data_IF_867865319623
#
_entry.id   IF_867865319623
#
_cell.length_a   1.000
_cell.length_b   1.000
_cell.length_c   1.000
_cell.angle_alpha   90.00
_cell.angle_beta   90.00
_cell.angle_gamma   90.00
#
_symmetry.space_group_name_H-M   'P 1'
#
loop_
_entity.id
_entity.type
_entity.pdbx_description
1 polymer ?
#
# COMPACT_ATOMS: atom_id res chain seq x y z
N UNK A 1 29.71 21.13 -31.74
CA UNK A 1 29.16 19.27 -31.74
C UNK A 1 30.01 18.76 -31.29
N UNK A 2 30.19 18.26 -30.55
CA UNK A 2 31.86 16.97 -30.54
C UNK A 2 30.77 15.38 -30.39
N UNK A 3 32.10 14.80 -31.61
CA UNK A 3 31.32 13.42 -32.44
C UNK A 3 32.70 12.37 -31.35
N UNK A 4 32.13 11.66 -30.80
CA UNK A 4 33.22 10.66 -30.50
C UNK A 4 33.93 9.72 -31.61
N UNK A 5 34.69 8.62 -31.17
CA UNK A 5 35.83 8.06 -32.14
C UNK A 5 35.66 6.82 -33.40
N UNK A 6 33.98 6.70 -32.88
CA UNK A 6 33.13 5.91 -33.50
C UNK A 6 31.62 6.56 -34.26
N UNK A 7 31.61 7.69 -34.23
CA UNK A 7 30.80 8.73 -35.35
C UNK A 7 29.35 8.40 -34.85
N UNK A 8 29.22 8.24 -33.99
CA UNK A 8 27.74 7.77 -33.19
C UNK A 8 27.29 9.57 -32.16
N UNK A 9 26.21 9.82 -33.07
CA UNK A 9 25.45 11.61 -32.21
C UNK A 9 25.96 10.27 -30.47
N UNK A 10 26.34 11.15 -29.86
CA UNK A 10 26.08 11.00 -28.45
C UNK A 10 24.23 11.85 -28.15
N UNK A 11 23.58 11.03 -28.24
CA UNK A 11 22.14 11.70 -27.80
C UNK A 11 22.39 12.46 -26.61
N UNK A 12 22.42 13.83 -26.14
CA UNK A 12 23.13 14.21 -25.16
C UNK A 12 21.59 14.70 -24.48
N UNK A 13 21.31 13.54 -23.49
CA UNK A 13 20.12 13.65 -23.34
C UNK A 13 19.62 12.42 -21.75
N UNK A 14 18.84 12.96 -21.12
CA UNK A 14 18.65 11.88 -19.71
C UNK A 14 17.83 10.81 -19.69
N UNK A 15 17.54 9.52 -19.48
CA UNK A 15 16.70 8.96 -19.35
C UNK A 15 15.70 9.54 -18.72
N UNK A 16 14.79 8.94 -18.72
CA UNK A 16 13.57 9.52 -17.77
C UNK A 16 14.00 9.07 -16.02
N UNK A 17 14.33 8.18 -15.30
CA UNK A 17 14.56 7.86 -14.84
C UNK A 17 15.78 8.52 -14.42
N UNK A 18 16.61 8.80 -14.98
CA UNK A 18 17.61 10.02 -14.24
C UNK A 18 17.34 11.00 -14.38
N UNK A 19 16.75 11.54 -15.17
CA UNK A 19 16.23 13.05 -14.91
C UNK A 19 14.74 13.21 -13.40
N UNK A 20 13.99 12.14 -13.71
CA UNK A 20 13.62 12.27 -12.16
C UNK A 20 14.61 11.85 -10.74
N UNK A 21 15.42 11.26 -10.96
CA UNK A 21 16.33 11.22 -9.75
C UNK A 21 17.00 12.47 -9.65
N UNK A 22 17.75 13.35 -10.69
CA UNK A 22 18.11 14.48 -10.83
C UNK A 22 17.10 16.10 -10.48
N UNK A 23 15.75 15.49 -10.74
CA UNK A 23 14.91 16.42 -10.57
C UNK A 23 14.40 16.03 -8.97
N UNK A 24 14.63 14.58 -8.19
CA UNK A 24 14.26 14.38 -7.26
C UNK A 24 12.44 14.53 -7.61
N UNK A 25 12.00 14.28 -8.57
CA UNK A 25 10.43 13.51 -8.61
C UNK A 25 10.27 12.15 -9.09
N UNK A 26 9.24 11.85 -9.07
CA UNK A 26 8.70 10.08 -9.92
C UNK A 26 9.09 10.41 -11.05
N UNK A 27 9.09 9.34 -11.61
CA UNK A 27 9.38 9.13 -13.31
C UNK A 27 7.81 9.71 -14.18
N UNK A 28 6.42 9.56 -13.35
CA UNK A 28 5.02 9.34 -13.14
C UNK A 28 5.15 11.57 -13.79
N UNK A 29 5.86 12.38 -12.84
CA UNK A 29 6.47 13.46 -12.95
C UNK A 29 7.11 13.89 -14.19
N UNK A 30 7.88 13.38 -14.37
CA UNK A 30 9.13 13.49 -15.43
C UNK A 30 7.94 13.24 -16.52
N UNK A 31 6.96 11.63 -16.84
CA UNK A 31 6.47 11.90 -18.06
C UNK A 31 5.19 13.00 -17.94
N UNK A 32 4.80 13.28 -16.81
CA UNK A 32 3.89 14.88 -16.85
C UNK A 32 4.49 16.09 -17.82
N UNK A 33 5.45 16.02 -17.02
CA UNK A 33 6.15 17.29 -17.73
C UNK A 33 6.52 17.76 -19.36
N UNK A 34 6.81 16.12 -19.46
CA UNK A 34 6.91 15.72 -21.30
C UNK A 34 5.34 16.16 -21.77
N UNK A 35 4.43 15.43 -20.91
CA UNK A 35 2.93 15.84 -21.81
C UNK A 35 2.95 17.21 -21.17
N UNK A 36 3.23 17.85 -20.73
CA UNK A 36 2.48 19.06 -20.55
C UNK A 36 3.84 20.16 -21.19
N UNK A 37 4.35 19.88 -22.34
CA UNK A 37 5.58 20.40 -23.13
C UNK A 37 6.45 21.13 -22.12
N UNK A 38 6.67 20.90 -20.70
CA UNK A 38 7.85 21.51 -19.78
C UNK A 38 9.60 21.03 -20.01
N UNK A 39 9.28 19.28 -20.90
CA UNK A 39 10.21 18.95 -20.86
C UNK A 39 10.19 18.50 -22.29
N UNK A 40 11.61 18.55 -23.32
CA UNK A 40 11.67 18.21 -24.66
C UNK A 40 12.51 16.92 -24.28
N UNK A 41 11.55 15.91 -25.41
CA UNK A 41 12.48 13.97 -25.63
C UNK A 41 13.40 14.31 -26.78
N UNK A 42 14.19 13.84 -26.81
CA UNK A 42 15.59 14.09 -28.00
C UNK A 42 15.29 12.56 -28.05
N UNK A 43 15.00 11.68 -27.72
CA UNK A 43 14.67 10.41 -28.24
C UNK A 43 13.50 9.73 -27.51
N UNK A 44 12.72 8.44 -27.87
CA UNK A 44 11.71 7.70 -26.98
C UNK A 44 12.46 7.88 -25.20
N UNK A 45 11.92 7.90 -24.54
CA UNK A 45 12.38 7.94 -23.11
C UNK A 45 13.24 9.16 -22.69
N UNK A 46 13.96 9.85 -23.66
CA UNK A 46 15.16 10.31 -23.17
C UNK A 46 14.87 11.95 -22.86
N UNK A 47 14.76 12.20 -22.51
CA UNK A 47 14.52 14.29 -22.14
C UNK A 47 15.94 14.64 -22.24
N UNK A 48 15.73 15.81 -23.33
CA UNK A 48 17.05 16.78 -23.67
C UNK A 48 17.54 17.11 -22.95
N UNK A 49 19.14 16.93 -22.46
CA UNK A 49 19.58 17.68 -21.52
C UNK A 49 19.43 19.36 -20.89
N UNK A 50 19.24 20.08 -22.59
CA UNK A 50 19.10 21.25 -22.89
C UNK A 50 17.60 21.59 -21.72
N UNK A 51 16.85 21.12 -22.34
CA UNK A 51 15.26 21.32 -22.05
C UNK A 51 14.98 21.30 -20.11
N UNK A 52 15.79 20.20 -19.93
CA UNK A 52 15.67 19.69 -18.80
C UNK A 52 16.66 21.02 -17.27
N UNK A 53 17.65 21.11 -18.05
CA UNK A 53 18.21 22.66 -17.31
C UNK A 53 17.56 23.95 -17.72
N UNK A 54 16.86 24.14 -18.55
CA UNK A 54 16.09 25.49 -18.49
C UNK A 54 15.26 25.03 -17.15
N UNK A 55 14.17 23.96 -17.78
CA UNK A 55 13.42 23.57 -16.79
C UNK A 55 13.66 24.10 -15.40
N UNK A 56 14.75 23.26 -14.76
CA UNK A 56 15.24 23.05 -13.84
C UNK A 56 15.52 24.83 -12.86
N UNK A 57 16.08 25.34 -13.93
CA UNK A 57 16.55 27.06 -13.51
C UNK A 57 15.24 27.90 -13.36
N UNK A 58 14.17 27.90 -14.37
CA UNK A 58 13.30 29.03 -14.53
C UNK A 58 12.03 28.71 -13.94
N UNK A 59 11.60 27.45 -13.97
CA UNK A 59 10.21 27.03 -13.42
C UNK A 59 10.05 25.98 -12.51
N UNK A 60 11.57 25.03 -12.30
CA UNK A 60 11.49 24.69 -10.94
C UNK A 60 11.37 25.13 -9.53
N UNK A 61 11.07 25.49 -8.89
CA UNK A 61 10.82 26.33 -7.60
C UNK A 61 9.80 27.88 -7.51
N UNK A 62 9.57 27.98 -8.72
CA UNK A 62 8.55 29.38 -9.23
C UNK A 62 7.20 28.64 -9.25
N UNK A 63 6.45 27.32 -10.18
CA UNK A 63 5.27 27.61 -10.30
C UNK A 63 4.86 25.79 -10.20
N UNK A 64 6.17 25.47 -10.08
CA UNK A 64 5.38 23.62 -9.41
C UNK A 64 5.99 22.74 -8.36
N UNK A 65 7.53 23.48 -7.95
CA UNK A 65 7.95 22.63 -6.93
C UNK A 65 7.97 22.94 -5.44
N UNK A 66 7.00 24.21 -5.26
CA UNK A 66 6.43 24.68 -4.08
C UNK A 66 5.28 23.82 -3.75
N UNK A 67 5.15 23.19 -2.59
CA UNK A 67 4.12 22.38 -1.98
C UNK A 67 3.89 20.99 -2.68
N UNK A 68 3.90 20.34 -3.31
CA UNK A 68 3.28 19.17 -3.68
C UNK A 68 4.64 18.18 -4.75
N UNK A 69 5.79 18.77 -4.92
CA UNK A 69 6.77 17.77 -5.61
C UNK A 69 8.04 17.93 -4.92
N UNK A 70 8.45 18.34 -3.52
CA UNK A 70 9.37 18.25 -2.95
C UNK A 70 8.81 17.42 -1.30
N UNK A 71 7.98 16.18 -1.55
CA UNK A 71 7.69 15.27 -0.62
C UNK A 71 9.47 14.57 -0.74
N UNK A 72 9.74 13.79 -1.48
CA UNK A 72 11.32 13.26 -1.27
C UNK A 72 12.19 13.94 -0.77
N UNK A 73 12.34 14.51 -0.83
CA UNK A 73 13.97 15.44 -0.18
C UNK A 73 13.35 16.44 1.26
N UNK A 74 12.09 16.22 2.08
CA UNK A 74 12.04 16.70 3.72
C UNK A 74 12.27 15.55 4.07
N UNK A 75 13.88 15.28 4.28
CA UNK A 75 14.74 14.72 5.24
C UNK A 75 15.36 13.31 4.45
N UNK A 76 16.52 13.47 4.06
CA UNK A 76 17.25 12.37 4.23
C UNK A 76 17.96 12.10 6.17
N UNK A 77 17.05 11.63 6.66
CA UNK A 77 17.28 11.84 8.18
C UNK A 77 18.64 11.01 8.50
N UNK A 78 19.68 12.13 8.99
CA UNK A 78 20.82 11.26 9.46
C UNK A 78 20.51 10.50 10.44
N UNK A 79 21.02 8.97 10.22
CA UNK A 79 20.89 8.11 10.78
C UNK A 79 21.85 8.38 12.46
N UNK A 80 22.43 8.87 12.54
CA UNK A 80 22.99 9.83 13.92
C UNK A 80 21.99 10.25 14.34
N UNK A 81 21.21 11.66 14.01
CA UNK A 81 20.53 12.30 14.89
C UNK A 81 19.04 11.77 15.01
N UNK A 82 18.78 10.48 14.27
CA UNK A 82 17.62 9.93 15.04
C UNK A 82 17.93 8.61 16.19
N UNK A 83 18.86 8.32 15.77
CA UNK A 83 19.81 7.21 17.40
C UNK A 83 19.69 8.12 18.48
N UNK A 84 19.79 8.93 18.74
CA UNK A 84 20.31 10.16 19.46
C UNK A 84 19.09 10.45 20.24
N UNK A 85 17.84 10.80 19.34
CA UNK A 85 16.72 10.76 19.61
C UNK A 85 15.94 9.58 20.32
N UNK A 86 16.42 8.11 19.90
CA UNK A 86 15.44 7.27 20.61
C UNK A 86 16.08 7.24 21.81
N UNK A 87 16.79 7.38 22.03
CA UNK A 87 16.88 6.95 23.73
C UNK A 87 16.46 7.77 24.44
N UNK A 88 16.18 9.28 23.84
CA UNK A 88 15.49 10.25 24.98
C UNK A 88 14.11 9.83 25.07
N UNK A 89 13.60 8.99 23.97
CA UNK A 89 12.35 9.17 23.72
C UNK A 89 12.11 7.78 24.86
N UNK A 90 12.78 7.22 24.60
CA UNK A 90 12.59 5.78 26.06
C UNK A 90 13.01 6.15 27.31
N UNK A 91 14.08 7.19 27.30
CA UNK A 91 13.57 7.68 28.78
C UNK A 91 12.48 8.64 29.06
N UNK A 92 12.05 8.96 28.32
CA UNK A 92 10.69 10.03 28.77
C UNK A 92 9.21 9.33 28.36
N UNK A 93 9.04 8.45 27.80
CA UNK A 93 7.53 7.37 27.49
C UNK A 93 8.35 6.37 27.77
N UNK A 94 6.80 5.39 28.19
CA UNK A 94 7.04 4.25 27.96
C UNK A 94 5.53 3.42 27.30
N UNK A 95 5.60 2.15 27.39
CA UNK A 95 4.72 1.25 26.54
C UNK A 95 4.38 1.56 25.08
N UNK A 96 3.27 1.90 24.69
CA UNK A 96 2.45 2.36 23.45
C UNK A 96 3.27 3.69 22.89
N UNK A 97 3.36 4.60 23.87
CA UNK A 97 3.83 5.80 24.16
C UNK A 97 5.09 6.03 23.26
N UNK A 98 6.23 5.40 23.55
CA UNK A 98 7.62 5.59 22.60
C UNK A 98 7.13 5.49 20.96
N UNK A 99 6.31 4.43 20.96
CA UNK A 99 5.79 4.35 19.26
C UNK A 99 5.24 5.24 18.64
N UNK A 100 4.35 5.65 19.74
CA UNK A 100 3.67 6.87 18.39
C UNK A 100 4.87 8.51 18.79
N UNK A 101 5.64 8.65 19.57
CA UNK A 101 6.08 9.63 19.90
C UNK A 101 7.36 9.66 18.61
N UNK A 102 7.88 8.10 18.58
CA UNK A 102 8.80 7.85 17.42
C UNK A 102 8.27 7.89 16.34
N UNK A 103 6.97 7.52 15.56
CA UNK A 103 6.12 8.03 14.64
C UNK A 103 6.65 9.42 14.34
N UNK A 104 5.16 10.21 15.46
CA UNK A 104 5.35 11.89 14.88
C UNK A 104 6.21 12.47 15.20
N UNK A 105 8.10 12.12 15.60
CA UNK A 105 8.59 12.03 15.13
C UNK A 105 9.07 12.67 14.03
N UNK A 106 9.00 11.49 13.33
CA UNK A 106 9.19 11.56 11.53
C UNK A 106 8.35 12.64 10.56
N UNK A 107 9.75 12.86 9.67
CA UNK A 107 8.84 13.73 8.60
C UNK A 107 7.68 12.96 7.85
N UNK A 108 6.43 13.48 7.61
CA UNK A 108 4.94 12.89 7.14
C UNK A 108 5.96 12.57 5.69
N UNK A 109 6.44 12.96 4.68
CA UNK A 109 6.89 12.40 3.72
C UNK A 109 7.79 11.22 3.62
N UNK A 110 8.56 10.76 4.64
CA UNK A 110 9.62 9.47 5.11
C UNK A 110 8.10 8.36 5.55
N UNK A 111 7.67 8.91 6.42
CA UNK A 111 6.12 7.90 7.09
C UNK A 111 5.64 7.32 5.68
N UNK A 112 5.35 8.54 4.81
CA UNK A 112 4.52 7.66 3.44
C UNK A 112 5.31 6.78 2.99
N UNK A 113 6.39 7.42 2.72
CA UNK A 113 7.48 6.68 1.56
C UNK A 113 7.80 5.51 2.09
N UNK A 114 7.94 4.93 3.53
CA UNK A 114 8.49 3.98 4.29
C UNK A 114 7.17 2.94 4.58
N UNK A 115 6.11 3.55 4.42
CA UNK A 115 4.50 2.67 5.02
C UNK A 115 4.60 2.89 6.27
N UNK A 116 5.34 4.12 7.54
CA UNK A 116 5.15 3.86 8.65
C UNK A 116 4.13 4.55 9.27
N UNK A 117 3.04 3.62 9.48
CA UNK A 117 2.24 4.10 10.11
C UNK A 117 1.32 3.10 11.12
N UNK A 118 1.92 3.18 12.80
CA UNK A 118 1.17 2.19 13.33
C UNK A 118 0.50 1.81 13.86
N UNK A 119 -0.61 0.72 14.10
CA UNK A 119 -1.73 0.28 14.14
C UNK A 119 -2.14 0.81 15.24
N UNK A 120 -2.99 1.37 15.32
CA UNK A 120 -3.91 2.21 16.55
C UNK A 120 -4.23 0.61 17.98
N UNK A 121 -4.07 0.54 19.42
CA UNK A 121 -4.22 -0.13 20.07
C UNK A 121 -6.13 -0.93 19.91
N UNK A 122 -6.68 -0.33 19.37
CA UNK A 122 -8.13 -0.91 19.27
C UNK A 122 -8.15 -1.75 18.15
N UNK A 123 -7.61 -1.17 16.74
CA UNK A 123 -7.60 -1.85 16.09
C UNK A 123 -6.97 -3.56 16.40
N UNK A 124 -5.60 -3.39 16.70
CA UNK A 124 -4.87 -4.82 17.14
C UNK A 124 -5.81 -5.41 18.22
N UNK A 125 -6.42 -4.98 19.39
CA UNK A 125 -7.33 -5.85 20.16
C UNK A 125 -8.46 -5.86 19.59
N UNK A 126 -8.92 -5.56 18.44
CA UNK A 126 -10.15 -6.12 17.75
C UNK A 126 -9.95 -7.24 16.95
N UNK A 127 -9.00 -7.50 16.20
CA UNK A 127 -8.33 -8.54 15.32
C UNK A 127 -7.47 -9.56 16.69
N UNK A 128 -7.38 -9.58 17.51
CA UNK A 128 -7.26 -10.52 18.32
C UNK A 128 -8.75 -11.40 18.97
N UNK A 129 -9.52 -10.66 18.83
CA UNK A 129 -10.91 -10.93 19.92
C UNK A 129 -11.20 -11.72 19.30
N UNK A 130 -11.94 -13.17 20.42
CA UNK A 130 -12.57 -14.23 20.59
C UNK A 130 -11.66 -15.33 19.47
N UNK A 131 -9.96 -15.38 19.72
CA UNK A 131 -9.23 -15.99 19.51
C UNK A 131 -8.83 -16.85 20.91
N UNK A 132 -8.37 -17.90 20.73
CA UNK A 132 -8.29 -18.70 22.03
C UNK A 132 -6.73 -19.09 21.27
N UNK A 133 -5.85 -18.10 22.53
CA UNK A 133 -4.44 -18.42 22.68
C UNK A 133 -3.84 -19.42 23.33
N UNK A 134 -2.86 -20.47 22.73
CA UNK A 134 -2.20 -21.52 23.45
C UNK A 134 -1.17 -20.47 24.01
N UNK A 135 -0.45 -20.59 25.05
CA UNK A 135 1.30 -20.00 25.22
C UNK A 135 2.26 -20.83 24.53
N UNK A 136 1.73 -22.08 24.38
CA UNK A 136 2.96 -22.89 23.19
C UNK A 136 3.24 -22.14 22.00
N UNK A 137 2.15 -21.58 21.47
CA UNK A 137 2.07 -21.26 20.18
C UNK A 137 3.19 -20.02 19.76
N UNK A 138 3.66 -20.30 18.63
CA UNK A 138 4.40 -19.30 18.15
C UNK A 138 4.25 -18.26 16.99
N UNK A 139 4.02 -16.93 17.71
CA UNK A 139 3.90 -15.94 17.12
C UNK A 139 4.59 -14.87 16.08
N UNK A 140 4.37 -14.67 14.75
CA UNK A 140 5.27 -13.88 14.10
C UNK A 140 4.57 -12.05 13.86
N UNK A 141 5.13 -11.37 13.96
CA UNK A 141 4.28 -10.05 13.09
C UNK A 141 5.80 -9.50 12.24
N UNK A 142 5.87 -9.94 11.29
CA UNK A 142 6.22 -9.68 9.77
C UNK A 142 6.80 -8.08 9.62
N UNK A 143 6.24 -7.10 9.89
CA UNK A 143 6.11 -5.61 9.84
C UNK A 143 5.82 -5.44 11.21
N UNK A 144 6.99 -5.64 12.35
CA UNK A 144 6.72 -5.12 13.62
C UNK A 144 6.31 -3.89 13.89
N UNK A 145 7.17 -2.61 12.93
CA UNK A 145 7.04 -1.87 13.73
C UNK A 145 7.55 -1.54 14.84
N UNK A 146 6.75 -0.64 15.69
CA UNK A 146 7.26 -0.36 17.44
C UNK A 146 6.45 -1.54 18.05
N UNK A 147 5.42 -2.91 17.32
CA UNK A 147 5.35 -4.11 18.60
C UNK A 147 3.82 -3.85 18.89
N UNK A 148 2.88 -3.21 18.14
CA UNK A 148 1.51 -3.17 18.65
C UNK A 148 1.10 -4.59 18.88
N UNK A 149 1.09 -5.10 17.69
CA UNK A 149 0.84 -6.67 17.52
C UNK A 149 1.24 -7.95 18.45
N UNK A 150 2.68 -7.77 18.39
CA UNK A 150 3.83 -8.30 19.36
C UNK A 150 2.85 -8.49 20.70
N UNK A 151 2.95 -7.19 21.33
CA UNK A 151 2.72 -7.06 22.48
C UNK A 151 1.59 -7.54 23.13
N UNK A 152 0.31 -7.10 21.90
CA UNK A 152 -1.47 -7.44 22.27
C UNK A 152 -1.08 -9.18 21.97
N UNK A 153 0.33 -9.77 21.08
CA UNK A 153 -0.16 -11.28 21.25
C UNK A 153 0.62 -11.90 22.70
N UNK A 154 1.56 -11.35 23.60
CA UNK A 154 1.71 -11.92 24.63
C UNK A 154 0.65 -11.76 25.58
N UNK A 155 0.22 -10.24 25.71
CA UNK A 155 -0.86 -9.99 26.66
C UNK A 155 -2.23 -10.91 26.44
N UNK A 156 -2.73 -11.31 25.65
CA UNK A 156 -3.73 -12.74 24.92
C UNK A 156 -2.94 -14.10 25.20
N UNK A 157 -1.84 -14.66 25.71
CA UNK A 157 -1.62 -15.24 26.29
C UNK A 157 0.14 -16.37 25.74
N UNK A 158 0.37 -15.58 24.69
CA UNK A 158 1.66 -16.12 23.97
C UNK A 158 2.59 -15.86 25.28
N UNK A 159 3.44 -16.82 24.80
CA UNK A 159 5.03 -16.73 26.10
C UNK A 159 5.83 -15.68 24.97
N UNK A 160 6.46 -14.53 26.22
CA UNK A 160 7.52 -13.93 25.51
C UNK A 160 8.40 -14.18 24.49
N UNK A 161 8.85 -15.80 24.67
CA UNK A 161 10.23 -15.97 24.51
C UNK A 161 9.55 -17.07 22.93
N UNK A 162 8.06 -17.02 22.84
CA UNK A 162 7.40 -17.84 21.57
C UNK A 162 7.33 -16.56 20.52
N UNK A 163 7.22 -15.08 20.74
CA UNK A 163 7.28 -13.71 19.73
C UNK A 163 8.22 -13.30 18.94
N UNK A 164 8.03 -13.63 17.77
CA UNK A 164 8.89 -13.39 16.89
C UNK A 164 8.22 -11.87 15.89
N UNK A 165 9.55 -11.19 15.36
CA UNK A 165 9.19 -10.22 14.55
C UNK A 165 10.56 -9.56 13.72
N UNK A 166 9.67 -8.75 12.78
CA UNK A 166 10.76 -8.79 11.58
C UNK A 166 10.31 -6.75 11.49
N UNK A 167 11.64 -6.28 11.34
CA UNK A 167 11.19 -4.55 10.55
C UNK A 167 12.44 -4.26 10.07
N UNK A 168 12.99 -3.84 8.86
CA UNK A 168 13.92 -2.72 8.41
C UNK A 168 13.83 -1.67 9.12
N UNK A 169 13.50 -0.94 9.58
CA UNK A 169 14.16 0.04 10.83
C UNK A 169 14.23 -0.47 12.02
N UNK A 170 15.69 -0.34 12.38
CA UNK A 170 16.44 -0.69 13.54
C UNK A 170 16.22 -0.26 15.06
N UNK A 171 15.27 1.16 14.68
CA UNK A 171 14.65 1.95 15.76
C UNK A 171 13.49 1.47 16.80
N UNK A 172 12.50 1.29 15.41
CA UNK A 172 11.33 0.14 15.72
C UNK A 172 11.32 -1.02 16.23
N UNK A 173 12.78 -1.84 15.97
CA UNK A 173 12.68 -2.97 16.66
C UNK A 173 13.50 -3.19 18.10
N UNK A 174 13.81 -1.68 18.18
CA UNK A 174 14.63 -1.84 19.91
C UNK A 174 13.35 -0.98 20.53
N UNK A 175 12.58 -0.56 19.91
CA UNK A 175 11.28 0.11 20.65
C UNK A 175 10.91 -1.51 20.92
N UNK A 176 10.25 -2.22 20.08
CA UNK A 176 9.64 -3.44 20.49
C UNK A 176 9.91 -4.14 21.34
N UNK A 177 11.21 -4.64 21.48
CA UNK A 177 12.57 -4.88 22.47
C UNK A 177 11.87 -3.80 23.92
N UNK A 178 12.39 -2.91 23.43
CA UNK A 178 12.17 -2.21 25.19
C UNK A 178 11.18 -2.42 25.92
N UNK A 179 9.92 -2.02 24.91
CA UNK A 179 8.26 -2.37 25.05
C UNK A 179 8.03 -3.97 26.15
N UNK A 180 8.58 -4.78 25.06
CA UNK A 180 9.07 -6.12 26.00
C UNK A 180 9.16 -6.41 27.13
N UNK A 181 10.53 -5.94 27.40
CA UNK A 181 11.08 -5.91 28.55
C UNK A 181 10.69 -5.17 29.74
N UNK A 182 9.75 -3.69 29.73
CA UNK A 182 9.44 -2.47 30.33
C UNK A 182 7.58 -3.43 30.85
N UNK A 183 7.50 -3.99 30.29
CA UNK A 183 5.67 -5.09 30.15
C UNK A 183 5.93 -6.28 31.04
N UNK A 184 6.89 -7.27 30.67
CA UNK A 184 6.84 -8.51 30.73
C UNK A 184 8.40 -8.71 31.28
N UNK A 185 9.25 -7.80 31.52
CA UNK A 185 10.13 -8.18 32.27
C UNK A 185 11.42 -9.21 31.33
N UNK A 186 10.56 -9.47 30.18
CA UNK A 186 11.69 -10.44 29.17
C UNK A 186 12.63 -9.52 27.60
N UNK A 187 13.98 -9.85 27.92
CA UNK A 187 14.88 -9.53 26.94
C UNK A 187 15.16 -10.73 25.73
N UNK A 188 14.55 -10.11 24.65
CA UNK A 188 14.13 -11.30 23.12
C UNK A 188 14.94 -10.66 22.15
N UNK A 189 15.64 -12.11 21.66
CA UNK A 189 16.61 -11.92 20.55
C UNK A 189 15.65 -11.93 18.96
N UNK A 190 14.36 -12.53 19.32
CA UNK A 190 13.17 -13.27 18.37
C UNK A 190 12.68 -11.69 17.39
N UNK A 191 13.28 -10.58 18.13
CA UNK A 191 12.56 -9.63 17.28
C UNK A 191 13.75 -8.77 16.20
N UNK A 192 13.79 -8.85 14.86
CA UNK A 192 15.35 -8.95 14.36
C UNK A 192 15.01 -7.38 13.14
N UNK A 193 16.16 -6.54 12.87
CA UNK A 193 15.86 -6.06 11.59
C UNK A 193 16.29 -6.96 10.70
N UNK A 194 15.22 -7.04 9.61
CA UNK A 194 15.16 -7.67 8.59
C UNK A 194 14.31 -7.45 7.53
N UNK A 195 14.43 -7.94 6.41
CA UNK A 195 13.53 -7.84 5.15
C UNK A 195 12.73 -8.67 5.19
N UNK A 196 11.64 -9.12 5.55
CA UNK A 196 10.59 -9.68 5.55
C UNK A 196 10.57 -11.01 4.77
N UNK A 197 10.55 -10.45 3.68
CA UNK A 197 10.55 -10.85 2.05
C UNK A 197 11.47 -11.40 1.80
N UNK A 198 12.32 -11.67 2.52
CA UNK A 198 13.70 -12.42 2.45
C UNK A 198 13.94 -12.98 3.58
N UNK A 199 13.53 -12.93 4.44
CA UNK A 199 13.41 -13.63 5.78
C UNK A 199 12.97 -14.85 5.75
N UNK A 200 11.39 -14.69 5.37
CA UNK A 200 10.33 -15.92 5.05
C UNK A 200 10.93 -16.96 4.11
N UNK A 201 11.50 -16.61 2.80
CA UNK A 201 12.68 -17.73 2.32
C UNK A 201 13.49 -18.53 2.70
N UNK A 202 13.96 -18.28 3.91
CA UNK A 202 15.13 -18.65 4.58
C UNK A 202 14.29 -19.62 5.90
N UNK A 203 12.91 -18.31 6.47
CA UNK A 203 12.44 -19.63 7.41
C UNK A 203 11.76 -20.73 6.93
N UNK A 204 10.97 -20.47 5.31
CA UNK A 204 10.22 -21.22 4.86
C UNK A 204 11.60 -22.55 4.20
N UNK A 205 13.06 -22.56 3.76
CA UNK A 205 13.66 -23.64 3.64
C UNK A 205 13.85 -24.25 4.71
N UNK A 206 13.82 -23.67 5.88
CA UNK A 206 14.56 -24.45 6.95
C UNK A 206 13.29 -25.08 7.58
N UNK A 207 12.02 -24.78 7.19
CA UNK A 207 10.62 -25.55 7.74
C UNK A 207 10.55 -25.03 8.81
N UNK A 208 10.59 -23.40 9.39
CA UNK A 208 10.27 -22.61 10.43
C UNK A 208 9.18 -22.55 10.26
N UNK A 209 7.87 -22.48 10.69
CA UNK A 209 6.55 -22.17 10.63
C UNK A 209 6.30 -21.18 12.19
N UNK A 210 4.60 -20.66 11.91
CA UNK A 210 4.31 -19.98 13.04
C UNK A 210 2.58 -20.30 13.17
N UNK A 211 2.38 -20.59 14.00
CA UNK A 211 0.84 -21.16 14.73
C UNK A 211 -0.20 -19.36 14.05
N UNK A 212 0.50 -18.30 14.37
CA UNK A 212 -0.11 -16.86 14.22
C UNK A 212 0.66 -16.35 14.00
N UNK A 213 0.14 -15.14 12.83
CA UNK A 213 0.78 -14.34 12.36
C UNK A 213 0.14 -13.12 11.54
N UNK A 214 -0.03 -12.02 12.61
CA UNK A 214 -0.42 -11.03 13.12
C UNK A 214 0.01 -9.33 12.62
N UNK A 215 -0.16 -8.94 11.61
CA UNK A 215 0.47 -7.73 10.85
C UNK A 215 -0.46 -6.41 10.52
N UNK A 216 0.68 -5.39 10.32
CA UNK A 216 0.07 -3.92 8.90
C UNK A 216 1.31 -3.93 8.28
N UNK A 217 1.27 -5.08 7.45
CA UNK A 217 2.41 -4.97 6.66
C UNK A 217 2.30 -3.84 5.51
N UNK A 218 3.36 -2.97 4.94
CA UNK A 218 3.54 -1.46 4.23
C UNK A 218 2.72 -1.71 3.05
N UNK A 219 1.65 -0.81 3.11
CA UNK A 219 0.57 -0.47 1.28
C UNK A 219 1.45 0.24 0.63
N UNK A 220 1.84 -0.68 -0.68
CA UNK A 220 1.95 0.13 -2.07
C UNK A 220 3.40 0.51 -1.84
N UNK A 221 4.51 0.23 -0.84
CA UNK A 221 5.76 0.55 -0.78
C UNK A 221 6.08 0.70 -2.12
N UNK A 222 7.34 1.62 -2.31
CA UNK A 222 8.08 1.39 -3.58
C UNK A 222 9.11 0.25 -3.34
N UNK A 223 8.72 -0.87 -4.30
CA UNK A 223 10.36 -1.69 -4.53
C UNK A 223 10.32 -1.95 -6.18
N UNK A 224 11.51 -1.80 -6.51
CA UNK A 224 12.30 -2.19 -7.91
C UNK A 224 11.06 -3.03 -8.45
N UNK A 225 10.95 -3.10 -9.97
CA UNK A 225 9.98 -3.78 -10.26
C UNK A 225 10.24 -5.59 -10.42
N UNK A 226 11.62 -5.41 -10.85
CA UNK A 226 12.63 -6.74 -10.97
C UNK A 226 12.58 -7.38 -9.77
N UNK A 227 12.53 -6.89 -8.65
CA UNK A 227 12.44 -7.47 -7.14
C UNK A 227 11.51 -7.79 -6.76
N UNK A 228 9.70 -6.94 -6.84
CA UNK A 228 8.63 -7.67 -7.34
C UNK A 228 8.18 -8.77 -7.83
N UNK A 229 9.13 -8.94 -9.48
CA UNK A 229 8.87 -10.14 -9.71
C UNK A 229 9.32 -11.63 -9.31
N UNK A 230 10.47 -11.03 -8.72
CA UNK A 230 11.26 -12.15 -8.14
C UNK A 230 10.91 -12.68 -6.53
N UNK A 231 9.99 -11.76 -5.84
CA UNK A 231 9.56 -12.00 -5.00
C UNK A 231 8.00 -12.92 -5.11
N UNK A 232 6.92 -12.35 -6.58
CA UNK A 232 6.05 -12.73 -7.14
C UNK A 232 6.34 -14.33 -7.32
N UNK A 233 7.40 -14.59 -8.12
CA UNK A 233 7.56 -16.15 -8.62
C UNK A 233 7.91 -16.60 -7.05
N UNK A 234 8.75 -16.29 -6.22
CA UNK A 234 9.18 -17.00 -4.89
C UNK A 234 8.21 -17.29 -4.32
N UNK A 235 7.01 -16.52 -3.86
CA UNK A 235 6.14 -16.88 -3.55
C UNK A 235 4.36 -16.93 -4.06
N UNK A 236 4.52 -17.42 -5.67
CA UNK A 236 3.68 -17.72 -6.17
C UNK A 236 2.30 -16.49 -6.31
N UNK A 237 2.40 -15.47 -6.38
CA UNK A 237 1.92 -13.84 -6.27
C UNK A 237 0.55 -14.08 -7.68
N UNK A 238 1.43 -14.48 -8.68
CA UNK A 238 0.85 -14.35 -10.15
C UNK A 238 1.00 -12.93 -10.37
N UNK A 239 -0.01 -12.04 -11.04
CA UNK A 239 -0.23 -10.60 -11.15
C UNK A 239 -0.50 -9.71 -9.95
N UNK A 240 -0.31 -10.35 -8.72
CA UNK A 240 -0.59 -9.92 -7.72
C UNK A 240 0.73 -9.03 -6.72
N UNK A 241 1.56 -8.28 -7.97
CA UNK A 241 2.95 -7.38 -7.55
C UNK A 241 2.56 -6.05 -6.54
N UNK A 242 1.58 -6.36 -5.80
CA UNK A 242 1.51 -5.02 -4.99
C UNK A 242 2.20 -5.36 -3.30
N UNK A 243 2.96 -4.76 -2.39
CA UNK A 243 3.48 -5.08 -1.34
C UNK A 243 2.67 -5.81 -0.50
N UNK A 244 1.31 -5.40 -0.30
CA UNK A 244 0.52 -6.17 0.39
C UNK A 244 0.42 -7.59 0.22
N UNK A 245 0.46 -7.77 -0.73
CA UNK A 245 0.38 -9.01 -2.34
C UNK A 245 1.59 -10.29 -1.56
N UNK A 246 2.63 -9.74 -1.79
CA UNK A 246 4.18 -10.63 -1.76
C UNK A 246 4.35 -10.56 -0.11
N UNK A 247 3.76 -10.13 0.77
CA UNK A 247 3.78 -9.84 2.51
C UNK A 247 2.51 -10.94 2.72
N UNK A 248 1.34 -11.12 2.45
CA UNK A 248 0.89 -12.01 2.60
C UNK A 248 1.05 -13.47 1.93
N UNK A 249 1.35 -12.99 0.86
CA UNK A 249 1.91 -14.94 0.11
C UNK A 249 2.82 -15.53 0.71
N UNK A 250 4.06 -14.39 1.30
CA UNK A 250 5.23 -14.74 2.20
C UNK A 250 4.74 -15.02 3.19
N UNK A 251 3.77 -14.62 4.23
CA UNK A 251 3.30 -14.87 5.22
C UNK A 251 2.43 -16.04 5.26
N UNK A 252 2.09 -16.34 4.33
CA UNK A 252 1.38 -17.83 4.00
C UNK A 252 2.09 -19.19 3.97
N UNK A 253 3.11 -18.77 3.38
CA UNK A 253 4.40 -20.29 3.23
C UNK A 253 5.29 -20.41 4.60
N UNK A 254 5.02 -19.64 5.52
CA UNK A 254 5.47 -19.98 6.93
C UNK A 254 4.64 -19.87 8.18
N UNK A 255 2.97 -19.94 7.40
CA UNK A 255 1.77 -20.15 8.20
C UNK A 255 2.00 -21.87 8.73
N UNK A 256 1.85 -22.12 9.96
CA UNK A 256 0.99 -23.16 9.79
C UNK A 256 -0.17 -23.64 9.64
N UNK A 257 -0.49 -25.71 9.26
CA UNK A 257 -1.44 -25.81 8.78
C UNK A 257 -2.43 -25.63 10.31
N UNK A 258 -3.74 -24.88 10.38
CA UNK A 258 -4.29 -24.84 11.11
C UNK A 258 -4.20 -22.98 11.53
N UNK A 259 -2.84 -22.41 11.42
CA UNK A 259 -2.41 -21.30 11.57
C UNK A 259 -3.62 -20.22 11.65
N UNK A 260 -3.38 -19.05 12.36
CA UNK A 260 -4.37 -18.02 11.94
C UNK A 260 -3.42 -16.82 10.98
N UNK A 261 -3.57 -15.92 10.33
CA UNK A 261 -3.39 -15.11 9.83
C UNK A 261 -4.17 -13.96 9.99
N UNK A 262 -3.93 -12.89 10.53
CA UNK A 262 -4.53 -11.67 10.70
C UNK A 262 -4.21 -10.54 9.97
N UNK A 263 -4.22 -9.86 8.74
CA UNK A 263 -3.78 -8.71 8.26
C UNK A 263 -4.28 -8.01 7.89
N UNK A 264 -4.16 -6.41 8.39
CA UNK A 264 -4.76 -5.12 8.42
C UNK A 264 -3.80 -4.00 7.35
N UNK A 265 -4.85 -4.45 6.16
CA UNK A 265 -4.82 -3.89 4.61
C UNK A 265 -5.45 -2.54 4.43
N UNK A 266 -5.27 -2.43 3.19
CA UNK A 266 -6.07 -1.51 2.51
C UNK A 266 -7.01 -1.59 1.54
N UNK A 267 -8.17 -0.64 1.79
CA UNK A 267 -9.56 -0.86 1.13
C UNK A 267 -9.19 -1.56 -0.75
N UNK A 268 -7.81 -1.41 -1.12
CA UNK A 268 -7.96 -1.52 -2.42
C UNK A 268 -8.12 -3.03 -2.92
N UNK A 269 -7.26 -3.59 -1.77
CA UNK A 269 -7.36 -4.94 -2.11
C UNK A 269 -8.39 -6.28 -2.01
N UNK A 270 -9.27 -5.59 -1.39
CA UNK A 270 -10.99 -5.96 -1.48
C UNK A 270 -11.43 -5.71 -2.85
N UNK A 271 -10.97 -4.74 -3.99
CA UNK A 271 -12.09 -4.50 -4.92
C UNK A 271 -11.20 -4.24 -6.32
N UNK A 272 -9.73 -3.60 -5.99
CA UNK A 272 -8.91 -3.46 -7.29
C UNK A 272 -8.16 -4.77 -8.06
N UNK A 273 -8.31 -4.92 -9.25
CA UNK A 273 -8.06 -6.01 -10.33
C UNK A 273 -6.82 -6.60 -10.00
N UNK A 274 -5.87 -5.33 -9.45
CA UNK A 274 -4.72 -6.08 -9.47
C UNK A 274 -4.33 -7.47 -7.93
N UNK A 275 -5.07 -7.48 -7.35
CA UNK A 275 -5.40 -8.17 -6.11
C UNK A 275 -5.82 -9.06 -6.38
N UNK A 276 -6.18 -9.86 -7.94
CA UNK A 276 -7.38 -10.76 -8.22
C UNK A 276 -6.51 -12.29 -7.37
N UNK A 277 -5.40 -11.94 -8.25
CA UNK A 277 -4.77 -13.56 -7.57
C UNK A 277 -4.14 -14.12 -6.33
N UNK A 278 -4.20 -13.38 -5.46
CA UNK A 278 -3.74 -12.94 -4.01
C UNK A 278 -4.63 -13.25 -3.53
N UNK A 279 -6.30 -12.67 -4.09
CA UNK A 279 -7.53 -12.83 -3.42
C UNK A 279 -8.13 -14.03 -3.95
N UNK A 280 -7.65 -14.89 -4.86
CA UNK A 280 -8.32 -16.38 -4.86
C UNK A 280 -7.00 -17.55 -4.03
N UNK A 281 -6.25 -16.74 -3.58
CA UNK A 281 -5.29 -17.77 -3.16
C UNK A 281 -5.98 -17.33 -1.40
N UNK A 282 -6.40 -16.69 -0.78
CA UNK A 282 -6.96 -16.61 0.53
C UNK A 282 -8.00 -17.06 0.54
N UNK A 283 -8.87 -17.23 -0.79
CA UNK A 283 -10.38 -18.18 -0.86
C UNK A 283 -10.10 -19.22 -0.94
N UNK A 284 -8.67 -19.48 -1.47
CA UNK A 284 -8.87 -21.34 -0.63
C UNK A 284 -8.30 -21.22 0.31
N UNK A 285 -8.55 -21.30 1.51
CA UNK A 285 -8.23 -20.88 2.65
C UNK A 285 -9.90 -20.50 3.64
N UNK A 286 -10.09 -21.12 4.48
CA UNK A 286 -11.20 -20.69 5.72
C UNK A 286 -10.80 -19.23 6.17
N UNK A 287 -11.89 -18.55 5.29
CA UNK A 287 -12.33 -17.15 5.76
C UNK A 287 -12.47 -17.01 7.57
N UNK A 288 -12.30 -16.51 8.45
CA UNK A 288 -13.10 -16.10 9.48
C UNK A 288 -13.90 -14.77 9.59
N UNK A 289 -12.85 -14.16 9.31
CA UNK A 289 -13.36 -12.11 9.56
C UNK A 289 -12.63 -11.24 8.22
N UNK A 290 -13.97 -10.61 7.99
CA UNK A 290 -13.51 -9.39 7.38
C UNK A 290 -14.13 -8.04 7.79
N UNK A 291 -13.32 -7.08 8.21
CA UNK A 291 -13.61 -6.00 9.27
C UNK A 291 -13.24 -4.63 8.50
N UNK A 292 -14.17 -3.78 8.35
CA UNK A 292 -13.94 -2.31 8.05
C UNK A 292 -13.57 -1.39 9.43
N UNK A 293 -12.37 -0.79 9.15
CA UNK A 293 -11.96 -0.12 10.84
C UNK A 293 -11.65 0.92 10.15
N UNK A 294 -12.43 1.98 8.89
CA UNK A 294 -12.45 3.11 8.19
C UNK A 294 -11.80 4.01 8.22
N UNK A 295 -11.80 4.90 8.60
CA UNK A 295 -9.92 5.92 8.66
C UNK A 295 -9.94 5.64 10.32
N UNK A 296 -8.91 4.59 10.07
CA UNK A 296 -7.75 4.06 11.38
C UNK A 296 -7.21 5.16 11.14
N UNK A 297 -6.36 5.55 10.78
CA UNK A 297 -4.89 5.82 10.93
C UNK A 297 -5.23 7.74 10.16
N UNK A 298 -4.63 8.72 10.93
CA UNK A 298 -4.84 10.30 10.80
C UNK A 298 -4.18 10.50 9.88
N UNK A 299 -4.23 10.91 8.88
CA UNK A 299 -3.97 12.04 7.78
C UNK A 299 -3.83 10.72 6.32
N UNK A 300 -4.28 9.86 6.68
CA UNK A 300 -4.44 8.51 5.54
C UNK A 300 -6.01 8.82 4.92
N UNK A 301 -6.10 9.02 3.85
CA UNK A 301 -7.21 9.23 2.72
C UNK A 301 -7.88 7.48 2.85
N UNK A 302 -7.04 6.35 2.46
CA UNK A 302 -7.46 5.73 2.59
C UNK A 302 -7.90 4.42 3.57
N UNK A 303 -8.94 3.97 3.89
CA UNK A 303 -9.53 3.11 4.56
C UNK A 303 -8.79 1.91 4.91
N UNK A 304 -8.49 1.23 6.41
CA UNK A 304 -7.83 0.25 6.60
C UNK A 304 -9.08 -1.02 6.73
N UNK A 305 -8.85 -1.70 6.72
CA UNK A 305 -9.81 -2.89 6.56
C UNK A 305 -8.99 -4.21 7.23
N UNK A 306 -8.91 -5.26 7.70
CA UNK A 306 -8.91 -6.09 8.02
C UNK A 306 -9.47 -7.74 7.66
N UNK A 307 -8.36 -8.74 7.50
CA UNK A 307 -9.05 -10.12 6.92
C UNK A 307 -7.96 -11.05 8.14
N UNK A 308 -8.91 -11.88 8.95
CA UNK A 308 -8.17 -13.37 9.78
C UNK A 308 -9.06 -14.52 8.94
N UNK A 309 -8.13 -14.98 8.88
CA UNK A 309 -8.17 -16.45 7.97
C UNK A 309 -7.46 -17.63 9.00
N UNK A 310 -8.36 -19.39 8.77
CA UNK A 310 -7.18 -19.92 9.22
C UNK A 310 -7.01 -20.33 8.13
N UNK A 311 -5.44 -21.47 7.99
CA UNK A 311 -5.02 -21.88 7.40
C UNK A 311 -5.18 -23.12 7.16
N UNK A 312 -6.50 -23.84 6.40
CA UNK A 312 -7.27 -24.89 6.16
C UNK A 312 -7.49 -24.48 5.19
N UNK A 313 -7.92 -26.09 3.93
CA UNK A 313 -9.12 -25.60 3.20
C UNK A 313 -10.15 -25.00 3.36
N UNK A 314 -10.26 -23.99 2.36
CA UNK A 314 -11.98 -23.49 2.06
C UNK A 314 -13.13 -24.42 1.64
N UNK A 315 -14.27 -24.92 3.16
CA UNK A 315 -15.26 -24.81 2.35
C UNK A 315 -16.44 -23.90 1.83
N UNK A 316 -17.07 -24.16 0.72
CA UNK A 316 -18.04 -23.35 0.00
C UNK A 316 -19.10 -22.42 1.33
N UNK A 317 -19.53 -23.91 2.01
CA UNK A 317 -20.50 -23.38 2.70
C UNK A 317 -19.84 -23.07 4.43
N UNK A 318 -18.52 -21.99 4.28
CA UNK A 318 -17.68 -21.99 5.74
C UNK A 318 -18.42 -20.39 5.58
N UNK A 319 -18.74 -19.58 7.08
CA UNK A 319 -19.27 -18.51 7.85
C UNK A 319 -18.40 -17.66 7.63
N UNK A 320 -18.39 -16.26 6.98
CA UNK A 320 -17.49 -15.46 7.11
C UNK A 320 -18.14 -14.39 7.83
N UNK A 321 -17.79 -13.98 9.01
CA UNK A 321 -17.99 -12.62 9.79
C UNK A 321 -17.77 -11.43 9.16
N UNK A 322 -18.63 -10.38 8.21
CA UNK A 322 -18.28 -9.58 8.18
C UNK A 322 -18.80 -8.32 8.62
N UNK A 323 -18.06 -7.19 9.02
CA UNK A 323 -18.25 -6.88 10.28
C UNK A 323 -17.79 -5.18 9.08
N UNK A 324 -18.55 -3.95 8.35
CA UNK A 324 -18.40 -3.18 8.04
C UNK A 324 -19.60 -1.84 9.00
N UNK A 325 -19.09 -0.94 9.22
CA UNK A 325 -19.55 0.25 9.49
C UNK A 325 -20.11 -0.30 10.98
N UNK A 326 -21.45 0.28 11.12
CA UNK A 326 -21.77 -0.35 12.56
C UNK A 326 -22.99 -2.06 12.02
N UNK A 327 -22.72 -2.67 10.95
CA UNK A 327 -23.54 -3.51 10.84
C UNK A 327 -22.33 -5.27 10.97
N UNK A 328 -23.01 -6.37 11.64
CA UNK A 328 -22.36 -7.35 11.91
C UNK A 328 -23.04 -8.32 11.04
N UNK A 329 -22.52 -8.91 10.28
CA UNK A 329 -23.54 -9.97 9.50
C UNK A 329 -22.53 -11.40 9.15
N UNK A 330 -23.45 -12.42 8.36
CA UNK A 330 -22.57 -13.69 8.13
C UNK A 330 -22.91 -13.61 6.51
N UNK A 331 -21.81 -14.08 5.79
CA UNK A 331 -22.14 -14.59 4.59
C UNK A 331 -21.22 -15.68 4.67
N UNK A 332 -21.76 -16.42 3.35
CA UNK A 332 -20.75 -17.76 2.72
C UNK A 332 -19.33 -17.73 2.38
N UNK A 333 -19.01 -18.62 2.56
CA UNK A 333 -17.39 -17.90 1.14
C UNK A 333 -18.04 -18.19 -0.28
N UNK A 334 -18.84 -18.90 -0.35
CA UNK A 334 -18.98 -19.39 -1.93
C UNK A 334 -19.10 -18.18 -2.34
N UNK A 335 -20.28 -17.01 -2.00
CA UNK A 335 -20.54 -15.95 -2.03
C UNK A 335 -19.84 -14.71 -2.26
N UNK A 336 -18.58 -14.88 -2.12
CA UNK A 336 -17.12 -14.13 -2.67
C UNK A 336 -16.57 -14.85 -3.84
N UNK A 337 -16.61 -16.04 -3.93
CA UNK A 337 -16.36 -17.08 -5.08
C UNK A 337 -16.98 -16.55 -6.20
N UNK A 338 -17.85 -16.42 -6.34
CA UNK A 338 -19.21 -16.21 -7.53
C UNK A 338 -18.72 -14.53 -7.91
N UNK A 339 -18.14 -13.76 -6.98
CA UNK A 339 -17.88 -12.11 -7.48
C UNK A 339 -17.22 -12.24 -8.60
N UNK A 340 -17.47 -11.42 -9.56
CA UNK A 340 -16.67 -11.14 -10.48
C UNK A 340 -15.15 -10.80 -10.11
N UNK A 341 -14.43 -11.03 -10.63
CA UNK A 341 -12.62 -10.56 -10.11
C UNK A 341 -12.70 -11.25 -8.73
N UNK A 342 -13.69 -12.16 -8.16
CA UNK A 342 -13.03 -12.87 -6.46
C UNK A 342 -12.82 -11.63 -5.72
N UNK A 343 -13.78 -10.06 -6.04
CA UNK A 343 -14.04 -8.99 -4.81
C UNK A 343 -14.40 -9.59 -3.50
N UNK A 344 -14.03 -9.38 -2.37
CA UNK A 344 -14.59 -9.21 -1.08
C UNK A 344 -15.18 -8.06 -0.85
N UNK A 345 -16.69 -7.86 -1.63
CA UNK A 345 -17.45 -6.94 -1.63
C UNK A 345 -18.65 -7.12 0.19
N UNK A 346 -18.08 -7.33 0.89
CA UNK A 346 -18.25 -7.81 2.74
C UNK A 346 -18.89 -6.37 3.18
N UNK A 347 -19.01 -5.17 2.66
CA UNK A 347 -20.28 -4.23 3.09
C UNK A 347 -21.80 -4.62 2.44
N UNK A 348 -21.78 -6.09 1.25
CA UNK A 348 -22.86 -6.34 0.62
C UNK A 348 -23.70 -7.76 2.00
N UNK A 349 -24.65 -7.33 2.53
CA UNK A 349 -25.37 -8.75 3.02
C UNK A 349 -25.56 -9.85 2.20
N UNK A 350 -26.04 -11.11 2.95
CA UNK A 350 -26.10 -12.26 2.15
C UNK A 350 -27.61 -12.14 0.90
N UNK A 351 -28.71 -11.24 1.67
CA UNK A 351 -29.67 -10.91 0.61
C UNK A 351 -29.30 -10.03 -0.44
N UNK A 352 -28.33 -8.89 -0.75
CA UNK A 352 -27.76 -8.37 -1.05
C UNK A 352 -27.14 -9.12 -2.26
N UNK A 353 -26.06 -9.73 -1.88
CA UNK A 353 -25.20 -10.53 -2.37
C UNK A 353 -26.30 -12.29 -3.21
N UNK A 354 -27.16 -11.93 -2.59
CA UNK A 354 -28.45 -12.89 -3.70
C UNK A 354 -28.78 -12.05 -5.05
N UNK A 355 -28.89 -10.98 -4.51
CA UNK A 355 -29.82 -10.08 -5.77
C UNK A 355 -28.34 -9.76 -6.80
N UNK A 356 -27.42 -9.66 -5.98
CA UNK A 356 -26.56 -9.31 -7.46
C UNK A 356 -25.72 -10.39 -8.46
N UNK A 357 -25.78 -11.72 -7.62
CA UNK A 357 -26.17 -12.74 -8.56
C UNK A 357 -27.16 -13.61 -9.47
N UNK A 358 -28.36 -12.98 -8.79
CA UNK A 358 -29.26 -13.56 -9.34
C UNK A 358 -29.32 -11.83 -10.67
N UNK A 359 -28.81 -10.91 -10.70
CA UNK A 359 -28.45 -10.40 -12.07
C UNK A 359 -27.37 -10.55 -12.67
N UNK A 360 -26.73 -11.31 -12.56
CA UNK A 360 -25.84 -11.32 -13.43
C UNK A 360 -25.76 -13.26 -13.66
N UNK A 361 -26.81 -13.42 -13.22
CA UNK A 361 -27.78 -15.49 -14.44
C UNK A 361 -28.35 -14.75 -15.14
N UNK A 362 -29.36 -13.47 -14.99
CA UNK A 362 -30.34 -13.10 -16.35
C UNK A 362 -29.07 -12.78 -17.25
N UNK A 363 -29.64 -13.32 -18.50
CA UNK A 363 -29.01 -12.64 -19.72
C UNK A 363 -28.89 -11.62 -19.82
N UNK A 364 -27.67 -10.50 -20.00
CA UNK A 364 -27.33 -9.04 -19.77
C UNK A 364 -26.29 -8.75 -20.91
N UNK A 365 -26.42 -7.63 -21.20
CA UNK A 365 -25.15 -7.11 -21.98
C UNK A 365 -23.99 -6.05 -21.13
N UNK A 366 -22.94 -6.24 -21.63
CA UNK A 366 -22.04 -5.70 -20.28
C UNK A 366 -21.35 -4.91 -22.04
N UNK A 367 -20.52 -3.30 -20.88
CA UNK A 367 -19.77 -3.03 -22.06
C UNK A 367 -18.33 -3.13 -22.60
N UNK A 368 -17.91 -5.16 -21.99
CA UNK A 368 -17.30 -5.50 -22.34
C UNK A 368 -16.76 -5.39 -23.90
N UNK A 369 -16.20 -5.56 -24.16
CA UNK A 369 -15.25 -5.70 -25.87
C UNK A 369 -16.58 -5.13 -27.29
N UNK A 370 -17.82 -3.59 -25.99
CA UNK A 370 -18.69 -2.79 -26.72
C UNK A 370 -18.55 -1.52 -26.67
N UNK A 371 -17.44 -0.91 -25.78
CA UNK A 371 -17.03 0.41 -25.21
C UNK A 371 -15.55 0.55 -25.27
N UNK A 372 -15.11 1.86 -25.97
CA UNK A 372 -13.95 2.50 -26.06
C UNK A 372 -13.86 3.00 -24.32
N UNK A 373 -12.60 2.79 -23.70
CA UNK A 373 -12.32 3.51 -22.35
C UNK A 373 -11.54 4.45 -22.59
N UNK A 374 -11.43 5.72 -22.43
CA UNK A 374 -10.68 6.67 -22.20
C UNK A 374 -10.58 7.30 -20.83
N UNK A 375 -9.00 7.56 -20.26
CA UNK A 375 -9.07 8.34 -19.47
C UNK A 375 -9.62 10.05 -19.61
N UNK A 376 -10.16 10.86 -19.11
CA UNK A 376 -10.22 11.95 -19.70
C UNK A 376 -8.85 12.66 -19.89
N UNK A 377 -8.54 14.28 -19.92
CA UNK A 377 -7.60 14.92 -20.29
C UNK A 377 -6.86 15.27 -19.49
N UNK A 378 -5.66 15.03 -18.68
CA UNK A 378 -5.30 15.15 -17.32
C UNK A 378 -3.93 16.11 -17.78
N UNK A 379 -4.53 17.56 -17.41
CA UNK A 379 -3.58 18.55 -17.83
C UNK A 379 -2.46 19.00 -17.01
N UNK A 380 -2.41 18.15 -16.22
CA UNK A 380 -1.48 18.45 -15.06
C UNK A 380 -0.83 20.14 -14.31
N UNK A 381 -1.82 21.21 -15.20
CA UNK A 381 -1.57 22.25 -14.42
C UNK A 381 -2.81 22.75 -15.02
N UNK A 382 -3.94 22.82 -14.53
CA UNK A 382 -5.04 23.25 -14.91
C UNK A 382 -5.23 25.07 -15.08
N UNK A 383 -4.63 25.87 -14.43
CA UNK A 383 -4.35 26.93 -14.50
C UNK A 383 -3.60 27.72 -15.70
N UNK A 384 -2.84 26.50 -16.18
CA UNK A 384 -2.18 27.39 -17.63
C UNK A 384 -2.70 26.49 -18.37
N UNK A 385 -3.49 25.86 -18.85
CA UNK A 385 -4.23 25.26 -20.10
C UNK A 385 -5.53 24.98 -19.97
N UNK A 386 -6.30 25.74 -18.60
CA UNK A 386 -7.64 25.78 -18.93
C UNK A 386 -8.30 27.32 -18.57
N UNK A 387 -9.40 27.82 -19.32
CA UNK A 387 -9.61 28.79 -19.09
C UNK A 387 -11.35 29.20 -18.85
N UNK A 388 -12.01 29.83 -18.05
CA UNK A 388 -13.19 30.03 -17.86
C UNK A 388 -13.90 31.08 -19.32
N UNK A 389 -12.72 32.52 -19.86
CA UNK A 389 -13.27 32.61 -20.69
C UNK A 389 -12.85 32.38 -22.24
N UNK A 390 -13.50 32.97 -22.98
CA UNK A 390 -13.48 32.48 -24.36
C UNK A 390 -11.96 32.75 -25.04
N UNK A 391 -11.46 32.03 -25.98
CA UNK A 391 -9.96 32.36 -26.20
C UNK A 391 -10.00 31.96 -28.08
N UNK A 392 -8.90 32.38 -29.05
CA UNK A 392 -9.54 31.42 -30.41
C UNK A 392 -8.62 30.35 -30.61
N UNK A 393 -8.11 29.70 -29.51
CA UNK A 393 -7.26 28.40 -29.19
C UNK A 393 -7.96 27.12 -28.39
N UNK A 394 -8.63 27.58 -27.78
CA UNK A 394 -9.50 26.95 -26.54
C UNK A 394 -10.50 26.28 -27.20
N UNK A 395 -10.95 25.22 -26.78
CA UNK A 395 -12.04 24.51 -26.82
C UNK A 395 -13.05 24.38 -25.64
N UNK A 396 -14.28 24.47 -25.45
CA UNK A 396 -15.40 23.99 -24.80
C UNK A 396 -15.04 22.22 -24.12
N UNK A 397 -14.95 22.17 -22.60
CA UNK A 397 -14.91 20.57 -22.13
C UNK A 397 -15.77 20.88 -21.08
N UNK A 398 -16.30 19.18 -20.58
CA UNK A 398 -17.00 18.89 -20.06
C UNK A 398 -16.04 18.26 -18.58
N UNK A 399 -16.21 18.54 -17.26
CA UNK A 399 -15.56 18.34 -15.94
C UNK A 399 -16.44 17.46 -15.42
N UNK A 400 -16.02 16.39 -14.60
CA UNK A 400 -16.73 15.73 -13.98
C UNK A 400 -18.05 16.41 -12.97
N UNK A 401 -17.84 17.64 -12.77
CA UNK A 401 -18.67 18.75 -12.18
C UNK A 401 -20.14 19.22 -13.32
N UNK A 402 -19.65 19.23 -14.57
CA UNK A 402 -20.70 19.51 -15.22
C UNK A 402 -22.29 18.46 -15.82
N UNK A 403 -21.55 17.04 -15.21
CA UNK A 403 -22.51 15.56 -15.27
C UNK A 403 -23.44 16.27 -14.13
N UNK A 404 -24.50 15.79 -14.68
CA UNK A 404 -25.42 15.69 -13.77
C UNK A 404 -26.39 14.70 -14.01
N UNK A 405 -27.61 14.55 -12.67
CA UNK A 405 -28.80 13.76 -12.77
C UNK A 405 -29.14 13.19 -14.30
N UNK A 406 -29.32 14.72 -14.74
CA UNK A 406 -30.49 15.06 -15.69
C UNK A 406 -29.82 15.22 -17.16
N UNK A 407 -28.42 15.07 -17.54
CA UNK A 407 -27.83 15.55 -18.45
C UNK A 407 -26.09 16.24 -18.33
N UNK A 408 -25.75 16.88 -19.34
CA UNK A 408 -24.49 17.64 -18.96
C UNK A 408 -24.89 19.31 -18.84
N UNK A 409 -24.56 20.22 -18.12
CA UNK A 409 -24.47 21.49 -17.90
C UNK A 409 -23.89 22.32 -19.28
N UNK A 410 -24.11 23.05 -19.57
CA UNK A 410 -23.07 24.28 -20.43
C UNK A 410 -21.62 23.89 -19.79
N UNK A 411 -20.75 23.62 -20.79
CA UNK A 411 -19.15 23.15 -20.49
C UNK A 411 -18.41 25.29 -20.27
N UNK A 412 -18.35 25.25 -18.31
CA UNK A 412 -17.85 26.71 -18.32
C UNK A 412 -16.31 26.52 -18.76
N UNK A 413 -15.61 25.58 -18.28
CA UNK A 413 -14.46 25.65 -18.52
C UNK A 413 -13.62 25.38 -20.35
N UNK A 414 -13.07 25.92 -20.56
CA UNK A 414 -12.40 25.76 -22.14
C UNK A 414 -10.51 25.09 -21.63
N UNK A 415 -10.30 24.36 -22.68
CA UNK A 415 -9.02 23.85 -22.89
C UNK A 415 -8.06 24.10 -24.21
N UNK A 416 -7.04 25.07 -23.61
CA UNK A 416 -6.00 25.10 -24.94
C UNK A 416 -6.25 23.77 -26.27
N UNK A 417 -5.87 24.09 -27.52
CA UNK A 417 -5.35 23.01 -28.44
C UNK A 417 -4.49 22.42 -28.52
N UNK A 418 -3.54 22.87 -27.70
CA UNK A 418 -1.53 22.80 -28.14
C UNK A 418 -1.45 21.65 -26.66
N UNK A 419 -2.31 20.54 -26.51
CA UNK A 419 -2.08 19.57 -25.60
C UNK A 419 -1.49 18.34 -26.01
#
# INVERSE_FOLDING_TARGET
MQTNIFGEIETSGLTIEKAAKIANVSTATIRNWIKTGYLFQSGKGVVSQESFKKFMSEVAGKEKLNARANKLLKDDHDHKEVSDKLSLLIEKYNGEQIGIEYESSLADSYRNKEGIYYTPSWVVKDMFKNMKINPDCKFLDPCCGSGNFVIEAIRQGVAPENVYGFDVDKNAVQITRQRIKEEFGFDTDNIKVGDFLQEAHKLKTEEITYDLIFTNPPWGKKIEKSAKEKYSALYSCGNSLDTTSLFLAASLSVLKVNGLLGFLIQEAFFNITTFEDIRKRVLAKKILRLVDYDKAFKGLVTKAQAIVVENNASDPNDIVECCSENNVFNRTLDSFKENPKHIFNFWTNETEAKVITQLYSIKHITLKDRANWALGIVTGNNDRFCSNEPQSDYVPIYKGSDITKSGLKAPRTKLTKIL
#
